data_IF_507486915662
#
_entry.id   IF_507486915662
#
_cell.length_a   1.000
_cell.length_b   1.000
_cell.length_c   1.000
_cell.angle_alpha   90.00
_cell.angle_beta   90.00
_cell.angle_gamma   90.00
#
_symmetry.space_group_name_H-M   'P 1'
#
loop_
_entity.id
_entity.type
_entity.pdbx_description
1 polymer ?
#
# COMPACT_ATOMS: atom_id res chain seq x y z
N UNK A 1 -6.51 -19.32 6.71
CA UNK A 1 -5.69 -19.02 6.23
C UNK A 1 -4.28 -17.88 6.58
N UNK A 2 -3.43 -18.09 6.50
CA UNK A 2 -2.03 -17.93 7.33
C UNK A 2 -1.31 -17.38 5.84
N UNK A 3 -0.55 -16.07 6.29
CA UNK A 3 0.76 -15.66 5.53
C UNK A 3 1.65 -16.41 5.98
N UNK A 4 2.83 -16.43 4.62
CA UNK A 4 4.37 -17.13 4.67
C UNK A 4 5.13 -17.06 6.12
N UNK A 5 4.78 -16.13 6.75
CA UNK A 5 5.23 -15.77 8.03
C UNK A 5 4.76 -16.13 9.35
N UNK A 6 3.32 -16.65 8.91
CA UNK A 6 2.35 -17.16 9.81
C UNK A 6 1.40 -16.24 10.38
N UNK A 7 1.31 -15.08 10.11
CA UNK A 7 0.56 -14.15 10.62
C UNK A 7 -1.20 -13.93 9.55
N UNK A 8 -1.78 -12.81 10.23
CA UNK A 8 -3.96 -13.01 9.78
C UNK A 8 -3.37 -12.03 8.41
N UNK A 9 -4.30 -12.70 7.16
CA UNK A 9 -4.74 -11.34 6.43
C UNK A 9 -5.42 -10.12 6.99
N UNK A 10 -4.83 -9.47 7.96
CA UNK A 10 -5.86 -8.51 8.92
C UNK A 10 -5.45 -7.43 9.18
N UNK A 11 -5.28 -6.28 8.85
CA UNK A 11 -5.52 -4.72 9.30
C UNK A 11 -6.47 -4.23 10.04
N UNK A 12 -5.94 -4.16 11.01
CA UNK A 12 -6.52 -3.69 12.42
C UNK A 12 -6.71 -2.13 12.31
N UNK A 13 -7.78 -1.60 11.94
CA UNK A 13 -7.72 -0.33 12.03
C UNK A 13 -7.19 0.68 13.71
N UNK A 14 -7.20 0.11 14.28
CA UNK A 14 -5.95 0.47 15.61
C UNK A 14 -5.32 0.31 15.57
N UNK A 15 -4.46 -0.19 14.65
CA UNK A 15 -2.99 -0.05 14.78
C UNK A 15 -2.15 0.14 13.07
N UNK A 16 -3.87 0.95 12.44
CA UNK A 16 -3.20 2.22 11.73
C UNK A 16 -3.40 3.30 11.80
N UNK A 17 -4.02 4.13 12.73
CA UNK A 17 -4.91 4.75 13.08
C UNK A 17 -4.78 4.98 14.96
N UNK A 18 -3.90 5.96 15.75
CA UNK A 18 -4.59 6.24 16.87
C UNK A 18 -5.31 7.06 17.22
N UNK A 19 -7.14 6.70 17.50
CA UNK A 19 -7.88 7.38 17.73
C UNK A 19 -7.97 8.44 18.82
N UNK A 20 -8.67 9.44 19.13
CA UNK A 20 -8.42 10.89 20.17
C UNK A 20 -10.08 10.67 20.48
N UNK A 21 -9.79 11.19 21.64
CA UNK A 21 -11.55 12.49 21.92
C UNK A 21 -12.03 13.05 20.91
N UNK A 22 -10.84 13.28 20.00
CA UNK A 22 -11.42 14.62 19.12
C UNK A 22 -11.60 13.68 17.52
N UNK A 23 -11.47 12.48 17.48
CA UNK A 23 -12.17 11.83 16.63
C UNK A 23 -13.62 11.60 16.69
N UNK A 24 -14.68 11.70 16.01
CA UNK A 24 -16.33 11.35 15.98
C UNK A 24 -16.47 10.05 15.28
N UNK A 25 -16.40 9.19 15.81
CA UNK A 25 -16.28 7.55 14.93
C UNK A 25 -17.93 7.56 14.64
N UNK A 26 -18.48 7.96 15.27
CA UNK A 26 -20.14 7.98 15.40
C UNK A 26 -20.33 8.48 13.73
N UNK A 27 -20.04 9.58 13.49
CA UNK A 27 -20.28 10.50 12.41
C UNK A 27 -19.59 9.78 11.21
N UNK A 28 -18.50 9.23 11.46
CA UNK A 28 -17.52 8.59 10.13
C UNK A 28 -18.59 7.10 9.55
N UNK A 29 -19.18 7.53 8.12
CA UNK A 29 -20.00 6.63 7.78
C UNK A 29 -19.39 7.02 6.18
N UNK A 30 -19.34 5.42 5.83
CA UNK A 30 -18.57 5.03 4.64
C UNK A 30 -19.44 4.35 3.79
N UNK A 31 -19.41 4.53 2.60
CA UNK A 31 -19.68 3.84 1.12
C UNK A 31 -18.90 2.90 0.52
N UNK A 32 -18.45 1.86 0.53
CA UNK A 32 -17.97 0.69 -0.27
C UNK A 32 -18.65 0.40 -1.09
N UNK A 33 -18.20 0.89 -2.50
CA UNK A 33 -18.48 0.28 -3.47
C UNK A 33 -17.74 -0.92 -4.22
N UNK A 34 -17.81 -2.15 -3.75
CA UNK A 34 -17.19 -3.43 -4.17
C UNK A 34 -17.79 -3.88 -5.86
N UNK A 35 -16.86 -3.31 -6.87
CA UNK A 35 -16.83 -3.61 -7.81
C UNK A 35 -16.16 -4.72 -8.30
N UNK A 36 -16.15 -5.81 -7.82
CA UNK A 36 -15.18 -6.93 -8.45
C UNK A 36 -16.04 -8.01 -9.24
N UNK A 37 -15.40 -8.48 -10.30
CA UNK A 37 -16.44 -9.85 -11.08
C UNK A 37 -17.16 -10.43 -10.80
N UNK A 38 -17.51 -10.61 -9.50
CA UNK A 38 -18.21 -11.39 -8.38
C UNK A 38 -18.83 -11.02 -7.83
N UNK A 39 -19.27 -9.97 -7.54
CA UNK A 39 -20.14 -8.88 -7.07
C UNK A 39 -20.13 -7.23 -7.20
N UNK A 40 -21.35 -6.90 -7.71
CA UNK A 40 -21.68 -5.37 -7.81
C UNK A 40 -22.49 -4.93 -6.18
N UNK A 41 -21.29 -5.26 -5.20
CA UNK A 41 -22.46 -4.68 -4.00
C UNK A 41 -22.08 -3.36 -3.47
N UNK A 42 -23.00 -2.39 -2.78
CA UNK A 42 -22.52 -1.54 -2.25
C UNK A 42 -22.92 -1.93 -0.70
N UNK A 43 -21.97 -1.59 -0.15
CA UNK A 43 -21.34 -1.49 1.62
C UNK A 43 -21.39 -0.73 2.55
N UNK A 44 -22.55 -0.22 3.35
CA UNK A 44 -22.31 0.54 4.23
C UNK A 44 -21.55 0.16 5.18
N UNK A 45 -20.54 0.83 5.39
CA UNK A 45 -19.67 1.56 6.83
C UNK A 45 -20.09 2.17 7.79
N UNK A 46 -20.44 1.76 8.89
CA UNK A 46 -20.44 2.33 10.10
C UNK A 46 -19.77 2.39 11.23
N UNK A 47 -18.96 3.77 11.71
CA UNK A 47 -17.99 3.43 13.24
C UNK A 47 -19.00 3.64 14.27
N UNK A 48 -19.07 2.95 15.33
CA UNK A 48 -19.27 2.95 16.58
C UNK A 48 -18.17 2.91 17.76
N UNK A 49 -18.66 3.20 19.03
CA UNK A 49 -18.54 3.21 20.30
C UNK A 49 -19.10 1.93 20.82
N UNK A 50 -17.79 1.16 21.17
CA UNK A 50 -18.46 0.19 22.10
C UNK A 50 -18.61 0.34 23.38
N UNK A 51 -19.54 0.22 24.29
CA UNK A 51 -20.31 0.83 25.28
C UNK A 51 -20.02 -0.59 25.95
N UNK A 52 -19.41 -0.46 27.03
CA UNK A 52 -19.31 -1.37 28.26
C UNK A 52 -20.06 -1.13 28.99
N UNK A 53 -20.94 -2.08 29.43
CA UNK A 53 -22.10 -1.81 30.65
C UNK A 53 -21.72 -0.75 31.76
N UNK A 54 -22.09 0.67 31.84
CA UNK A 54 -21.73 1.20 33.09
C UNK A 54 -21.01 1.96 32.97
N UNK A 55 -19.95 1.98 32.37
CA UNK A 55 -18.72 3.11 31.88
C UNK A 55 -19.00 3.93 30.71
N UNK A 56 -18.55 5.14 31.19
CA UNK A 56 -17.81 6.09 30.24
C UNK A 56 -17.80 5.74 28.52
N UNK A 57 -17.81 6.54 28.09
CA UNK A 57 -17.75 5.79 26.58
C UNK A 57 -16.22 6.20 26.46
N UNK A 58 -15.12 5.29 26.18
CA UNK A 58 -13.74 5.39 25.57
C UNK A 58 -13.91 5.84 24.34
N UNK A 59 -13.21 6.69 23.64
CA UNK A 59 -13.15 6.69 22.26
C UNK A 59 -12.28 6.35 21.57
N UNK A 60 -11.70 5.40 21.97
CA UNK A 60 -10.33 4.54 21.77
C UNK A 60 -10.93 3.07 21.35
N UNK A 61 -11.99 3.20 22.47
CA UNK A 61 -13.30 1.55 22.13
C UNK A 61 -14.05 1.78 21.26
N UNK A 62 -13.41 1.71 19.66
CA UNK A 62 -14.89 1.49 18.73
C UNK A 62 -14.76 0.21 17.81
N UNK A 63 -15.71 0.07 17.03
CA UNK A 63 -16.04 -0.56 16.07
C UNK A 63 -16.41 -0.26 14.44
N UNK A 64 -15.91 -1.13 13.57
CA UNK A 64 -16.62 -0.64 12.32
C UNK A 64 -17.29 -1.83 11.58
N UNK A 65 -19.12 -1.38 11.68
CA UNK A 65 -19.93 -2.23 10.93
C UNK A 65 -20.46 -2.19 9.66
N UNK A 66 -20.08 -3.70 8.94
CA UNK A 66 -20.46 -3.03 8.06
C UNK A 66 -22.38 -3.63 7.64
N UNK A 67 -23.15 -2.49 7.11
CA UNK A 67 -24.63 -2.48 7.33
C UNK A 67 -25.15 -1.54 6.91
N UNK A 68 -26.50 -1.50 6.63
CA UNK A 68 -27.57 -0.09 7.06
C UNK A 68 -28.15 -0.25 8.00
N UNK A 69 -28.25 -1.46 8.88
CA UNK A 69 -29.22 -1.62 10.17
C UNK A 69 -28.24 -2.83 10.95
N UNK A 70 -28.28 -2.60 12.07
CA UNK A 70 -28.09 -3.90 13.29
C UNK A 70 -28.35 -5.46 12.76
N UNK A 71 -29.41 -5.27 11.96
CA UNK A 71 -29.76 -6.60 11.52
C UNK A 71 -28.81 -7.75 12.06
N UNK A 72 -29.43 -9.03 12.46
CA UNK A 72 -28.79 -11.08 12.71
C UNK A 72 -28.76 -10.88 10.99
N UNK A 73 -27.79 -11.02 10.87
CA UNK A 73 -26.87 -11.34 9.44
C UNK A 73 -26.37 -10.67 8.75
N UNK A 74 -26.36 -8.98 8.77
CA UNK A 74 -25.21 -8.36 7.99
C UNK A 74 -24.06 -8.63 8.28
N UNK A 75 -23.60 -9.99 7.57
CA UNK A 75 -22.43 -10.37 7.73
C UNK A 75 -21.10 -9.87 8.17
N UNK A 76 -19.91 -10.19 8.10
CA UNK A 76 -18.50 -9.91 8.08
C UNK A 76 -18.32 -10.25 6.76
N UNK A 77 -17.87 -9.25 6.04
CA UNK A 77 -17.11 -8.95 4.69
C UNK A 77 -15.45 -9.19 5.00
N UNK A 78 -15.31 -10.67 4.93
CA UNK A 78 -14.44 -10.89 4.79
C UNK A 78 -13.05 -10.90 3.82
N UNK A 79 -12.46 -9.87 3.36
CA UNK A 79 -11.38 -9.67 2.38
C UNK A 79 -9.83 -10.33 2.95
N UNK A 80 -9.13 -10.90 2.51
CA UNK A 80 -7.74 -11.17 2.95
C UNK A 80 -7.09 -9.13 2.43
N UNK A 81 -6.42 -9.08 3.83
CA UNK A 81 -5.86 -7.80 3.58
C UNK A 81 -4.08 -7.62 4.46
N UNK A 82 -3.45 -7.25 3.53
CA UNK A 82 -2.27 -6.96 4.42
C UNK A 82 -1.70 -5.23 4.53
N UNK A 83 -1.19 -4.78 5.62
CA UNK A 83 -1.36 -3.55 5.91
C UNK A 83 0.49 -2.90 5.86
N UNK A 84 1.56 -2.53 5.29
CA UNK A 84 2.37 -2.38 5.35
C UNK A 84 2.71 -0.56 5.77
N UNK A 85 2.81 -0.23 6.76
CA UNK A 85 3.11 0.67 7.31
C UNK A 85 4.34 0.82 7.61
N UNK A 86 4.01 2.45 7.87
CA UNK A 86 5.87 2.95 8.40
C UNK A 86 6.56 2.11 9.51
N UNK A 87 6.54 1.12 10.05
CA UNK A 87 7.01 0.45 10.60
C UNK A 87 7.92 -0.18 10.14
N UNK A 88 7.68 -1.00 8.85
CA UNK A 88 8.42 -1.51 7.66
C UNK A 88 9.60 -0.52 7.55
N UNK A 89 9.69 0.26 7.69
CA UNK A 89 10.86 1.44 7.21
C UNK A 89 12.57 1.78 8.05
N UNK A 90 11.85 0.79 9.54
CA UNK A 90 13.00 0.79 10.37
C UNK A 90 13.88 -0.18 9.74
N UNK A 91 14.91 0.10 9.35
CA UNK A 91 16.09 -1.26 8.85
C UNK A 91 16.05 -1.98 9.92
N UNK A 92 16.47 -3.16 9.90
CA UNK A 92 16.59 -4.62 10.89
C UNK A 92 18.07 -3.72 11.42
N UNK A 93 18.94 -3.87 10.87
CA UNK A 93 20.16 -2.95 11.90
C UNK A 93 20.20 -1.97 12.39
N UNK A 94 19.28 -1.16 12.50
CA UNK A 94 18.73 -0.38 13.61
C UNK A 94 18.20 -1.12 15.08
N UNK A 95 17.82 -2.40 14.53
CA UNK A 95 17.29 -3.40 15.93
C UNK A 95 18.50 -3.55 16.84
N UNK A 96 18.04 -3.87 18.23
CA UNK A 96 19.42 -4.15 19.28
C UNK A 96 19.29 -5.79 18.88
N UNK A 97 20.40 -6.88 18.88
CA UNK A 97 20.80 -7.96 18.07
C UNK A 97 19.64 -8.82 19.31
N UNK A 98 19.17 -8.37 20.44
CA UNK A 98 18.55 -9.43 21.06
C UNK A 98 16.97 -9.13 20.58
N UNK A 99 16.58 -8.52 19.98
CA UNK A 99 15.71 -8.19 19.52
C UNK A 99 15.32 -8.42 17.65
N UNK A 100 16.13 -9.52 17.58
CA UNK A 100 16.12 -9.90 15.86
C UNK A 100 16.51 -11.33 16.33
N UNK A 101 15.20 -11.95 15.60
CA UNK A 101 15.04 -13.48 15.63
C UNK A 101 15.20 -13.65 13.88
N UNK A 102 16.04 -15.14 13.34
CA UNK A 102 16.12 -15.13 12.61
C UNK A 102 16.09 -16.67 12.43
N UNK A 103 14.76 -17.30 11.52
CA UNK A 103 14.20 -18.13 11.66
C UNK A 103 13.85 -19.16 10.52
N UNK A 104 14.37 -20.89 10.51
CA UNK A 104 13.91 -21.11 8.94
C UNK A 104 12.36 -20.46 8.84
N UNK A 105 12.19 -20.76 7.83
CA UNK A 105 10.42 -20.99 7.08
C UNK A 105 9.85 -22.03 7.44
N UNK A 106 8.94 -22.38 8.40
CA UNK A 106 7.83 -23.51 8.77
C UNK A 106 7.12 -23.89 7.39
N UNK A 107 7.42 -24.16 6.36
CA UNK A 107 6.68 -24.76 5.23
C UNK A 107 7.57 -25.60 4.61
N UNK A 108 6.68 -26.47 3.58
CA UNK A 108 7.24 -27.21 2.82
C UNK A 108 8.14 -27.09 1.83
N UNK A 109 9.99 -27.87 1.52
CA UNK A 109 10.72 -27.22 0.61
C UNK A 109 10.13 -27.06 -0.50
N UNK A 110 9.21 -27.44 -1.45
CA UNK A 110 8.68 -26.74 -2.57
C UNK A 110 7.90 -25.75 -2.56
N UNK A 111 7.42 -25.48 -1.80
CA UNK A 111 7.00 -24.16 -1.09
C UNK A 111 7.88 -23.02 -0.84
N UNK A 112 9.13 -23.49 -0.09
CA UNK A 112 10.00 -22.56 0.45
C UNK A 112 10.56 -22.08 -1.00
N UNK A 113 10.70 -22.99 -1.93
CA UNK A 113 11.48 -22.82 -3.33
C UNK A 113 10.52 -21.85 -4.14
N UNK A 114 9.04 -21.84 -4.39
CA UNK A 114 8.28 -21.12 -4.79
C UNK A 114 8.75 -19.59 -4.81
N UNK A 115 8.53 -19.55 -3.04
CA UNK A 115 8.64 -18.38 -2.35
C UNK A 115 10.13 -17.57 -2.91
N UNK A 116 11.31 -17.96 -2.75
CA UNK A 116 12.59 -18.16 -3.34
C UNK A 116 12.50 -17.53 -4.58
N UNK A 117 12.03 -17.66 -5.55
CA UNK A 117 11.94 -17.62 -6.85
C UNK A 117 11.29 -16.21 -6.73
N UNK A 118 9.91 -15.96 -6.30
CA UNK A 118 9.16 -14.38 -5.93
C UNK A 118 10.20 -13.56 -5.38
N UNK A 119 10.87 -13.79 -4.45
CA UNK A 119 11.90 -12.69 -3.32
C UNK A 119 13.20 -12.55 -4.19
N UNK A 120 13.47 -13.64 -5.00
CA UNK A 120 14.72 -13.38 -5.98
C UNK A 120 14.16 -12.12 -7.42
N UNK A 121 13.09 -12.74 -7.90
CA UNK A 121 12.41 -11.78 -8.94
C UNK A 121 11.94 -10.20 -8.52
N UNK A 122 11.65 -10.33 -7.46
CA UNK A 122 11.15 -8.97 -7.01
C UNK A 122 12.31 -7.83 -6.54
N UNK A 123 13.26 -8.73 -5.82
CA UNK A 123 14.52 -8.20 -5.32
C UNK A 123 15.48 -8.07 -6.62
N UNK A 124 15.43 -8.60 -7.37
CA UNK A 124 16.43 -8.58 -9.06
C UNK A 124 15.77 -7.89 -9.75
N UNK A 125 14.43 -7.25 -9.81
CA UNK A 125 13.76 -6.37 -10.96
C UNK A 125 13.91 -4.75 -10.35
N UNK A 126 13.83 -5.05 -8.56
CA UNK A 126 13.72 -3.97 -8.26
C UNK A 126 15.09 -3.05 -8.25
N UNK A 127 15.81 -3.98 -7.65
CA UNK A 127 17.36 -3.02 -7.03
C UNK A 127 17.98 -3.77 -7.91
N UNK A 128 18.91 -3.24 -8.69
CA UNK A 128 20.21 -3.74 -9.44
C UNK A 128 21.05 -4.89 -9.16
N UNK A 129 20.49 -6.08 -10.61
CA UNK A 129 21.49 -6.98 -10.03
C UNK A 129 23.07 -6.67 -10.19
N UNK A 130 23.81 -6.87 -9.45
CA UNK A 130 25.54 -6.84 -9.08
C UNK A 130 25.35 -8.24 -10.47
N UNK A 131 27.39 -7.82 -10.80
CA UNK A 131 26.78 -9.14 -11.99
C UNK A 131 27.41 -10.39 -11.49
N UNK A 132 27.50 -10.57 -10.58
CA UNK A 132 27.68 -12.08 -9.55
C UNK A 132 26.81 -12.57 -8.17
N UNK A 133 25.95 -11.43 -8.69
CA UNK A 133 24.37 -12.05 -7.76
C UNK A 133 23.91 -13.49 -7.22
N UNK A 134 25.00 -13.93 -6.50
CA UNK A 134 24.08 -15.33 -5.76
C UNK A 134 22.52 -15.33 -5.58
N UNK A 135 21.56 -16.08 -6.03
CA UNK A 135 20.20 -16.24 -5.80
C UNK A 135 20.28 -16.46 -4.36
N UNK A 136 19.47 -15.46 -3.68
CA UNK A 136 19.22 -15.71 -2.11
C UNK A 136 18.38 -16.81 -1.46
N UNK A 137 18.57 -17.73 -0.74
CA UNK A 137 17.58 -18.28 0.04
C UNK A 137 17.31 -17.44 0.67
N UNK A 138 15.42 -17.82 1.08
CA UNK A 138 14.55 -17.10 1.88
C UNK A 138 14.89 -17.83 3.23
N UNK A 139 15.18 -16.88 4.72
CA UNK A 139 14.42 -17.24 6.14
C UNK A 139 13.66 -16.07 6.66
N UNK A 140 13.05 -16.79 7.51
CA UNK A 140 11.83 -15.49 8.61
C UNK A 140 12.46 -14.78 9.50
N UNK A 141 12.61 -13.21 9.04
CA UNK A 141 13.07 -12.42 10.13
C UNK A 141 11.85 -11.60 10.64
N UNK A 142 12.04 -11.96 12.09
CA UNK A 142 11.37 -10.97 13.71
C UNK A 142 12.23 -10.13 14.11
N UNK A 143 11.23 -9.34 14.16
CA UNK A 143 12.08 -7.97 15.16
C UNK A 143 10.71 -7.35 15.55
N UNK A 144 10.99 -6.62 16.65
CA UNK A 144 9.58 -6.18 17.63
C UNK A 144 8.34 -5.35 16.66
N UNK A 145 8.86 -5.08 15.18
CA UNK A 145 7.80 -3.89 14.64
C UNK A 145 7.37 -4.71 13.66
N UNK A 146 8.10 -5.99 13.41
CA UNK A 146 7.68 -6.60 11.79
C UNK A 146 8.38 -8.00 11.51
N UNK A 147 7.35 -8.60 11.01
CA UNK A 147 8.16 -9.88 10.82
C UNK A 147 8.42 -10.48 8.67
N UNK A 148 9.33 -10.99 8.71
CA UNK A 148 8.92 -10.53 6.80
C UNK A 148 10.10 -12.00 6.88
N UNK A 149 10.12 -12.43 4.88
CA UNK A 149 11.17 -13.01 4.42
C UNK A 149 12.11 -11.93 5.00
N UNK A 150 13.47 -12.93 4.70
CA UNK A 150 14.66 -12.33 4.52
C UNK A 150 15.20 -12.65 3.55
N UNK A 151 16.03 -12.35 2.90
CA UNK A 151 17.32 -13.01 2.35
C UNK A 151 18.60 -13.36 2.32
N UNK A 152 19.22 -14.51 2.23
CA UNK A 152 20.68 -14.68 2.99
C UNK A 152 21.72 -15.69 2.11
N UNK A 153 22.69 -15.36 1.68
CA UNK A 153 23.68 -15.82 1.11
C UNK A 153 25.19 -16.31 1.19
N UNK A 154 25.79 -17.47 1.12
CA UNK A 154 26.94 -17.25 1.69
C UNK A 154 27.75 -15.96 1.93
N UNK A 155 27.54 -15.08 1.26
CA UNK A 155 27.93 -13.58 1.34
C UNK A 155 27.48 -12.85 2.14
N UNK A 156 25.72 -13.40 2.04
CA UNK A 156 25.30 -11.97 2.68
C UNK A 156 24.40 -12.46 4.12
N UNK A 157 23.73 -11.77 4.83
CA UNK A 157 23.59 -12.59 6.24
C UNK A 157 22.00 -10.87 5.84
N UNK A 158 20.81 -11.80 6.40
CA UNK A 158 19.67 -10.98 6.22
C UNK A 158 19.58 -10.08 7.10
N UNK A 159 20.41 -9.99 8.39
CA UNK A 159 20.34 -8.94 9.01
C UNK A 159 21.37 -7.74 8.34
N UNK A 160 21.45 -7.89 7.60
CA UNK A 160 22.69 -6.68 6.74
C UNK A 160 21.79 -6.24 5.55
N UNK A 161 20.45 -6.60 5.18
CA UNK A 161 19.87 -5.94 4.49
C UNK A 161 19.94 -4.53 4.67
N UNK A 162 20.09 -3.74 3.52
CA UNK A 162 19.74 -2.35 3.84
C UNK A 162 18.78 -1.72 3.70
N UNK A 163 17.98 -0.31 4.09
CA UNK A 163 16.89 0.06 4.21
C UNK A 163 15.63 -0.28 2.78
N UNK A 164 16.51 -0.09 1.81
CA UNK A 164 15.54 -0.07 0.66
C UNK A 164 15.32 -1.78 0.23
N UNK A 165 16.18 -2.59 1.12
CA UNK A 165 16.03 -3.89 0.65
C UNK A 165 15.48 -4.74 1.38
N UNK A 166 15.53 -3.97 2.87
CA UNK A 166 14.67 -4.46 3.73
C UNK A 166 13.06 -3.86 3.40
N UNK A 167 12.75 -2.76 2.73
CA UNK A 167 11.39 -2.72 2.33
C UNK A 167 10.82 -3.26 1.15
N UNK A 168 11.75 -3.82 -0.11
CA UNK A 168 11.47 -4.60 -0.81
C UNK A 168 10.88 -6.06 -0.53
N UNK A 169 12.15 -6.51 0.77
CA UNK A 169 11.43 -7.72 1.44
C UNK A 169 10.22 -7.51 1.53
N UNK A 170 10.04 -6.95 2.59
CA UNK A 170 9.05 -6.99 3.25
C UNK A 170 7.19 -6.86 2.00
N UNK A 171 7.42 -5.93 0.98
CA UNK A 171 6.57 -6.40 0.04
C UNK A 171 6.57 -7.44 -0.93
N UNK A 172 7.94 -8.19 -0.74
CA UNK A 172 7.63 -9.47 -1.66
C UNK A 172 6.88 -10.84 -0.61
N UNK A 173 7.48 -10.62 0.58
CA UNK A 173 6.72 -11.23 1.64
C UNK A 173 5.39 -10.99 1.85
N UNK A 174 4.72 -9.99 1.54
CA UNK A 174 3.18 -9.80 0.54
C UNK A 174 2.82 -10.28 -0.03
N UNK A 175 3.40 -10.11 -1.20
CA UNK A 175 3.29 -11.12 -2.64
C UNK A 175 3.31 -12.61 -2.38
N UNK A 176 4.55 -12.82 -1.45
CA UNK A 176 4.65 -14.41 -1.39
C UNK A 176 3.59 -14.59 -0.96
N UNK A 177 2.68 -14.10 0.20
CA UNK A 177 1.73 -14.33 0.83
C UNK A 177 0.26 -14.67 0.27
N UNK A 178 -0.07 -13.56 -0.83
CA UNK A 178 -0.80 -14.28 -1.78
C UNK A 178 -0.91 -15.17 -2.54
N UNK A 179 0.57 -15.14 -2.92
CA UNK A 179 0.99 -16.78 -3.73
C UNK A 179 0.57 -17.68 -3.02
N UNK A 180 0.87 -17.81 -1.70
CA UNK A 180 0.22 -18.92 -0.91
C UNK A 180 -1.09 -18.88 -0.74
N UNK A 181 -1.92 -18.12 -0.73
CA UNK A 181 -3.30 -17.71 -0.42
C UNK A 181 -4.33 -18.43 -1.44
N UNK A 182 -4.09 -17.96 -2.72
CA UNK A 182 -3.64 -18.30 -3.92
C UNK A 182 -4.21 -19.90 -4.22
N UNK A 183 -3.04 -20.23 -3.78
CA UNK A 183 -2.92 -22.01 -4.04
C UNK A 183 -3.12 -22.56 -3.33
N UNK A 184 -3.56 -22.08 -1.59
CA UNK A 184 -4.27 -22.85 -0.46
C UNK A 184 -5.56 -23.06 -1.41
N UNK A 185 -6.45 -21.66 -1.74
CA UNK A 185 -7.79 -21.30 -2.16
C UNK A 185 -8.37 -21.81 -3.12
N UNK A 186 -7.10 -22.29 -3.86
CA UNK A 186 -7.44 -22.74 -5.58
C UNK A 186 -8.48 -21.85 -6.07
N UNK A 187 -9.77 -22.51 -6.87
CA UNK A 187 -10.92 -21.84 -7.48
C UNK A 187 -11.35 -20.84 -6.67
N UNK A 188 -11.59 -20.95 -5.35
CA UNK A 188 -12.40 -20.12 -4.33
C UNK A 188 -12.08 -19.01 -4.15
N UNK A 189 -10.22 -18.49 -4.37
CA UNK A 189 -9.45 -17.54 -4.55
C UNK A 189 -10.28 -16.32 -4.81
N UNK A 190 -10.06 -15.15 -4.50
CA UNK A 190 -10.57 -14.27 -5.03
C UNK A 190 -10.13 -12.83 -4.92
N UNK A 191 -8.98 -13.05 -4.72
CA UNK A 191 -7.61 -12.11 -4.54
C UNK A 191 -7.92 -11.24 -3.17
N UNK A 192 -7.08 -10.58 -3.15
CA UNK A 192 -6.97 -9.47 -1.70
C UNK A 192 -6.88 -7.89 -1.60
N UNK A 193 -6.14 -7.14 -0.62
CA UNK A 193 -5.68 -5.73 -0.69
C UNK A 193 -4.72 -5.67 -0.17
N UNK A 194 -3.55 -5.25 -0.69
CA UNK A 194 -1.91 -4.66 -0.04
C UNK A 194 -2.45 -3.10 0.35
N UNK A 195 -2.44 -2.44 1.34
CA UNK A 195 -2.69 -0.90 2.02
C UNK A 195 -0.68 -0.39 1.88
N UNK A 196 -0.17 0.32 1.78
CA UNK A 196 1.43 0.42 1.31
C UNK A 196 1.05 2.01 1.74
N UNK A 197 1.98 2.48 3.32
CA UNK A 197 1.75 3.91 3.15
C UNK A 197 2.92 4.25 3.19
N UNK A 198 3.20 5.37 2.21
CA UNK A 198 4.40 5.99 1.60
C UNK A 198 5.67 4.52 1.01
N UNK A 199 4.47 4.95 -0.07
CA UNK A 199 5.15 3.91 -1.30
C UNK A 199 6.98 4.09 -1.83
N UNK A 200 7.51 5.52 -1.67
CA UNK A 200 8.30 5.72 -2.24
C UNK A 200 9.80 5.65 -0.97
N UNK A 201 9.10 5.38 -0.08
CA UNK A 201 10.27 5.43 1.07
C UNK A 201 11.05 4.28 1.19
N UNK A 202 12.71 5.22 1.16
CA UNK A 202 13.80 4.15 1.35
C UNK A 202 14.08 3.82 0.12
N UNK A 203 13.60 3.93 -1.19
CA UNK A 203 13.66 3.69 -2.33
C UNK A 203 14.36 4.63 -3.41
N UNK A 204 15.30 4.29 -3.96
CA UNK A 204 15.71 5.44 -5.18
C UNK A 204 14.62 5.81 -6.28
N UNK A 205 14.45 6.74 -7.13
CA UNK A 205 13.64 6.91 -8.31
C UNK A 205 12.93 5.37 -8.89
N UNK A 206 14.49 5.43 -9.61
CA UNK A 206 14.02 4.26 -10.91
C UNK A 206 13.62 2.63 -9.85
N UNK A 207 13.88 2.68 -8.86
CA UNK A 207 13.89 1.13 -7.83
C UNK A 207 11.93 1.60 -8.06
N UNK A 208 11.58 2.64 -7.77
CA UNK A 208 10.79 3.20 -7.48
C UNK A 208 9.70 2.86 -8.33
N UNK A 209 9.98 3.20 -9.72
CA UNK A 209 9.64 3.50 -10.70
C UNK A 209 9.34 2.06 -11.25
N UNK A 210 10.61 0.71 -11.11
CA UNK A 210 10.54 -0.36 -11.73
C UNK A 210 9.37 -1.54 -10.15
N UNK A 211 9.38 -1.02 -9.34
CA UNK A 211 8.54 -1.46 -7.85
C UNK A 211 7.07 -1.00 -8.36
N UNK A 212 6.67 0.40 -8.96
CA UNK A 212 5.53 0.22 -9.62
C UNK A 212 4.88 -0.55 -10.61
N UNK A 213 5.84 -0.68 -11.67
CA UNK A 213 5.86 -1.48 -12.79
C UNK A 213 5.15 -3.03 -12.54
N UNK A 214 6.00 -3.47 -11.52
CA UNK A 214 6.18 -5.12 -10.69
C UNK A 214 5.00 -4.70 -9.75
N UNK A 215 4.19 -4.40 -9.01
CA UNK A 215 2.96 -4.05 -8.45
C UNK A 215 1.82 -4.13 -9.64
N UNK A 216 2.05 -3.39 -10.41
CA UNK A 216 0.71 -3.86 -11.40
C UNK A 216 0.57 -4.88 -12.14
N UNK A 217 2.20 -5.88 -12.41
CA UNK A 217 1.80 -7.55 -12.63
C UNK A 217 1.47 -8.14 -11.94
N UNK A 218 1.99 -7.92 -10.55
CA UNK A 218 1.09 -9.00 -9.48
C UNK A 218 -0.13 -8.77 -9.21
N UNK A 219 -0.87 -7.36 -9.36
CA UNK A 219 -2.13 -6.65 -8.95
C UNK A 219 -2.75 -7.72 -10.28
N UNK A 220 -2.34 -8.34 -11.34
CA UNK A 220 -3.28 -8.51 -12.39
C UNK A 220 -2.99 -10.34 -12.05
N UNK A 221 -1.43 -10.38 -11.80
CA UNK A 221 -1.69 -12.23 -11.15
C UNK A 221 -2.22 -12.44 -10.17
N UNK A 222 -2.46 -11.79 -8.98
CA UNK A 222 -3.13 -12.45 -7.86
C UNK A 222 -4.33 -11.94 -7.57
N UNK A 223 -5.19 -11.26 -8.68
CA UNK A 223 -6.53 -10.18 -8.25
C UNK A 223 -6.21 -9.70 -7.15
N UNK A 224 -4.90 -9.06 -6.77
CA UNK A 224 -5.11 -7.71 -5.99
C UNK A 224 -5.45 -6.43 -6.28
N UNK A 225 -5.94 -5.49 -5.18
CA UNK A 225 -6.39 -3.98 -5.36
C UNK A 225 -5.04 -3.41 -4.37
N UNK A 226 -4.18 -2.69 -4.86
CA UNK A 226 -2.94 -1.86 -4.09
C UNK A 226 -3.35 -0.23 -4.02
N UNK A 227 -3.24 -0.50 -2.67
CA UNK A 227 -3.99 1.64 -1.57
C UNK A 227 -2.43 1.67 -1.91
N UNK A 228 -2.06 2.80 -2.05
CA UNK A 228 -0.76 3.60 -1.42
C UNK A 228 -1.08 4.80 -1.47
N UNK A 229 -0.41 5.71 -0.20
CA UNK A 229 -0.19 6.89 0.11
C UNK A 229 1.31 7.25 -0.75
N UNK A 230 1.49 8.80 -1.33
CA UNK A 230 2.57 8.67 -1.23
C UNK A 230 2.49 10.39 -1.66
N UNK A 231 3.81 10.79 -1.50
CA UNK A 231 3.98 12.27 -1.34
C UNK A 231 5.31 12.59 -2.36
N UNK A 232 5.29 11.41 -3.28
CA UNK A 232 5.92 11.31 -4.75
C UNK A 232 5.30 11.74 -6.41
N UNK A 233 5.76 13.22 -6.83
CA UNK A 233 5.11 13.30 -7.99
C UNK A 233 5.70 12.55 -9.29
N UNK A 234 6.60 11.91 -8.63
CA UNK A 234 7.24 10.28 -9.90
C UNK A 234 5.91 9.33 -10.00
N UNK A 235 5.57 9.13 -8.90
CA UNK A 235 4.32 7.98 -8.81
C UNK A 235 3.27 8.32 -8.90
N UNK A 236 2.79 9.59 -9.31
CA UNK A 236 1.97 10.84 -9.67
C UNK A 236 1.75 10.35 -10.88
N UNK A 237 3.27 10.75 -11.65
CA UNK A 237 3.17 10.73 -13.05
C UNK A 237 3.07 9.63 -14.06
N UNK A 238 4.13 8.59 -13.44
CA UNK A 238 3.43 6.96 -13.50
C UNK A 238 2.23 6.49 -13.47
N UNK A 239 1.35 7.16 -12.43
CA UNK A 239 -0.02 6.84 -12.80
C UNK A 239 -0.57 6.95 -14.13
N UNK A 240 -0.69 8.20 -14.74
CA UNK A 240 -0.88 8.98 -15.32
C UNK A 240 -0.46 8.70 -17.13
N UNK A 241 0.46 7.94 -16.82
CA UNK A 241 1.09 7.43 -18.11
C UNK A 241 0.04 6.54 -18.99
N UNK A 242 -0.08 6.43 -20.25
CA UNK A 242 -1.25 6.46 -21.13
C UNK A 242 -1.47 4.62 -20.71
N UNK A 243 -0.29 3.89 -20.44
CA UNK A 243 0.08 2.21 -20.32
C UNK A 243 -0.70 2.31 -19.20
N UNK A 244 -0.82 3.23 -17.96
CA UNK A 244 -0.96 2.62 -16.39
C UNK A 244 -2.22 3.46 -16.36
N UNK A 245 -2.98 4.55 -17.00
CA UNK A 245 -3.71 5.36 -16.55
C UNK A 245 -5.46 4.44 -16.45
N UNK A 246 -5.41 3.69 -17.27
CA UNK A 246 -6.80 2.53 -17.03
C UNK A 246 -6.45 1.54 -15.69
N UNK A 247 -5.79 1.18 -15.40
CA UNK A 247 -5.51 0.61 -13.81
C UNK A 247 -5.28 0.95 -12.69
N UNK A 248 -4.65 2.49 -13.15
CA UNK A 248 -4.38 3.35 -11.75
C UNK A 248 -5.23 4.33 -11.80
N UNK A 249 -5.77 4.95 -10.34
CA UNK A 249 -6.77 5.91 -9.85
C UNK A 249 -5.72 6.74 -8.99
N UNK A 250 -6.02 8.01 -9.04
CA UNK A 250 -5.30 8.75 -8.20
C UNK A 250 -6.75 9.51 -7.34
N UNK A 251 -6.37 9.87 -5.76
CA UNK A 251 -7.23 10.26 -4.86
C UNK A 251 -6.47 11.63 -4.10
N UNK A 252 -6.49 12.72 -4.65
CA UNK A 252 -5.71 13.54 -4.12
C UNK A 252 -6.28 14.51 -3.18
N UNK A 253 -5.80 14.26 -1.64
CA UNK A 253 -6.31 14.78 -0.68
C UNK A 253 -5.65 16.29 -0.16
N UNK A 254 -6.27 17.62 -0.22
CA UNK A 254 -5.55 19.00 0.20
C UNK A 254 -6.60 19.43 0.76
N UNK A 255 -5.64 20.50 1.49
CA UNK A 255 -6.47 21.62 2.38
C UNK A 255 -6.64 23.23 1.71
N UNK A 256 -6.09 22.96 0.47
CA UNK A 256 -5.62 24.08 -0.08
C UNK A 256 -7.21 25.52 0.19
N UNK A 257 -8.08 24.83 -0.28
CA UNK A 257 -9.59 26.11 0.18
C UNK A 257 -9.90 25.89 1.69
N UNK A 258 -9.00 25.81 2.51
CA UNK A 258 -9.13 25.93 3.87
C UNK A 258 -10.03 24.83 4.68
N UNK A 259 -10.51 23.71 4.08
CA UNK A 259 -11.21 22.30 4.55
C UNK A 259 -10.72 21.21 3.83
N UNK A 260 -10.56 19.99 4.36
CA UNK A 260 -10.19 19.24 3.77
C UNK A 260 -10.84 18.28 3.00
N UNK A 261 -10.24 18.27 1.53
CA UNK A 261 -11.09 17.78 0.33
C UNK A 261 -10.62 16.61 -0.08
N UNK A 262 -11.53 15.81 -0.74
CA UNK A 262 -11.07 14.75 -2.34
C UNK A 262 -10.68 15.53 -3.37
N UNK A 263 -9.94 15.57 -4.28
CA UNK A 263 -10.17 16.03 -5.61
C UNK A 263 -9.79 14.43 -6.56
N UNK A 264 -10.48 14.31 -7.00
CA UNK A 264 -10.69 12.98 -8.38
C UNK A 264 -10.26 13.76 -9.63
N UNK A 265 -10.77 15.10 -9.81
CA UNK A 265 -10.38 15.76 -11.06
C UNK A 265 -9.26 16.59 -11.52
N UNK A 266 -8.46 16.37 -10.57
CA UNK A 266 -7.01 17.23 -10.45
C UNK A 266 -6.48 17.03 -11.45
N UNK A 267 -5.90 17.57 -12.78
CA UNK A 267 -4.68 16.70 -13.40
C UNK A 267 -3.47 17.30 -12.03
N UNK A 268 -2.00 16.97 -13.57
CA UNK A 268 -0.96 16.59 -12.47
C UNK A 268 -0.34 17.99 -12.41
N UNK A 269 -0.42 18.87 -13.16
CA UNK A 269 0.03 20.63 -12.84
C UNK A 269 -0.63 20.96 -11.66
N UNK A 270 -1.67 20.46 -11.34
CA UNK A 270 -2.64 21.57 -9.95
C UNK A 270 -1.98 20.47 -9.07
N UNK A 271 -1.86 19.07 -8.93
CA UNK A 271 -1.62 18.68 -8.27
C UNK A 271 -0.03 18.72 -7.59
N UNK A 272 0.75 19.33 -8.99
CA UNK A 272 2.28 19.25 -8.28
C UNK A 272 2.13 21.11 -7.67
N UNK A 273 1.31 21.47 -8.39
CA UNK A 273 1.33 23.70 -8.01
C UNK A 273 1.04 23.14 -6.41
N UNK A 274 0.18 22.48 -6.30
CA UNK A 274 0.04 22.79 -4.65
C UNK A 274 0.90 22.03 -3.48
N UNK A 275 1.17 20.72 -4.07
CA UNK A 275 2.43 19.86 -3.53
C UNK A 275 3.27 20.71 -3.23
N UNK A 276 4.28 21.72 -4.01
CA UNK A 276 5.09 22.39 -4.07
C UNK A 276 5.28 24.29 -3.80
N UNK A 277 3.99 24.05 -3.42
CA UNK A 277 3.37 25.44 -3.11
C UNK A 277 4.24 26.67 -3.76
N UNK A 278 4.42 26.40 -5.26
CA UNK A 278 4.63 27.45 -6.24
C UNK A 278 3.40 27.43 -7.15
N UNK A 279 3.23 28.58 -8.01
CA UNK A 279 2.63 28.85 -8.43
C UNK A 279 3.44 28.64 -9.83
N UNK A 280 3.19 27.47 -10.66
CA UNK A 280 3.74 27.67 -11.94
C UNK A 280 3.89 28.86 -12.74
N UNK A 281 4.71 29.51 -12.78
CA UNK A 281 5.06 31.03 -13.86
C UNK A 281 3.44 30.43 -14.82
N UNK A 282 2.64 31.13 -15.41
CA UNK A 282 1.68 30.88 -16.23
C UNK A 282 2.13 30.85 -17.47
N UNK A 283 2.78 30.09 -18.13
CA UNK A 283 3.15 29.86 -19.91
C UNK A 283 2.00 30.54 -19.94
N UNK A 284 2.95 31.90 -20.95
CA UNK A 284 2.45 32.71 -21.67
C UNK A 284 1.04 32.16 -22.38
N UNK A 285 0.30 32.30 -22.17
CA UNK A 285 -0.70 32.04 -23.13
C UNK A 285 -0.93 33.89 -23.89
N UNK A 286 -0.46 33.24 -24.65
CA UNK A 286 -0.59 34.19 -26.28
C UNK A 286 -1.89 34.20 -26.35
N UNK A 287 -2.87 35.11 -26.04
CA UNK A 287 -4.07 35.53 -26.43
C UNK A 287 -4.06 35.93 -27.63
N UNK A 288 -4.20 35.45 -28.67
CA UNK A 288 -3.95 36.05 -30.14
C UNK A 288 -5.27 37.62 -30.11
N UNK A 289 -4.77 38.52 -30.25
CA UNK A 289 -5.54 39.74 -30.49
C UNK A 289 -5.61 40.37 -31.71
N UNK A 290 -6.45 39.58 -32.29
CA UNK A 290 -7.02 39.80 -33.32
C UNK A 290 -7.31 41.81 -33.91
N UNK A 291 -7.05 42.56 -34.13
CA UNK A 291 -6.89 43.90 -34.43
C UNK A 291 -7.49 43.83 -36.21
N UNK A 292 -8.25 44.85 -35.96
CA UNK A 292 -8.84 45.06 -37.77
C UNK A 292 -7.88 45.89 -38.40
N UNK A 293 -7.04 46.79 -37.93
CA UNK A 293 -6.10 47.99 -38.46
C UNK A 293 -4.76 47.96 -37.93
N UNK A 294 -3.81 48.05 -38.86
CA UNK A 294 -2.66 48.07 -38.88
C UNK A 294 -1.51 48.99 -37.66
N UNK A 295 -2.92 49.63 -37.05
CA UNK A 295 -2.21 51.03 -36.23
C UNK A 295 -3.04 50.50 -34.87
N UNK A 296 -3.39 49.07 -34.72
CA UNK A 296 -3.24 48.36 -33.00
C UNK A 296 -2.27 47.64 -33.21
N UNK A 297 -0.77 47.87 -33.94
CA UNK A 297 0.24 46.92 -33.20
C UNK A 297 0.97 48.15 -31.90
N UNK A 298 0.66 47.58 -31.29
CA UNK A 298 1.55 48.37 -30.12
C UNK A 298 2.47 47.47 -29.38
#
# INVERSE_FOLDING_TARGET
AKTVTNDEYRAWLKDIHHFTKYDNVEEMKHTLFLTNKFQNKELYVKGFYRREGGKPIDPTNYRFVVGKTREKGEGHFILPVIYLGLKRLVPIGEHKKKNVQVLPLDLPDNEIQEYEKIYNEIQDRILFKLPQQTSFKIEKVITNNKEMIGGHSNEYDSRGLSAGQDNVSQIATAIASFAKLKREQGSSYKGGIILIDEIESTLHPSALRRLLMLLCEYSDKYLLQIIATTHSLDVLKFALESKYKSVSKIAYITKSRGKLEICDDWNFSEIKQDMTARLEERRNIKIPLYCEDKEAEC
#
